data_IF_969335824046
#
_entry.id   IF_969335824046
#
_cell.length_a   1.000
_cell.length_b   1.000
_cell.length_c   1.000
_cell.angle_alpha   90.00
_cell.angle_beta   90.00
_cell.angle_gamma   90.00
#
_symmetry.space_group_name_H-M   'P 1'
#
loop_
_entity.id
_entity.type
_entity.pdbx_description
1 polymer ?
#
# COMPACT_ATOMS: atom_id res chain seq x y z
N UNK A 1 -9.57 -15.67 -13.41
CA UNK A 1 -9.90 -14.09 -13.10
C UNK A 1 -8.37 -13.75 -13.93
N UNK A 2 -8.44 -13.12 -14.71
CA UNK A 2 -7.32 -12.51 -14.94
C UNK A 2 -6.32 -11.33 -14.17
N UNK A 3 -5.31 -11.13 -14.32
CA UNK A 3 -4.16 -10.73 -13.57
C UNK A 3 -4.62 -9.47 -12.97
N UNK A 4 -5.11 -8.26 -14.00
CA UNK A 4 -5.64 -6.86 -13.72
C UNK A 4 -6.87 -7.00 -13.16
N UNK A 5 -7.89 -7.97 -13.55
CA UNK A 5 -9.12 -8.05 -12.75
C UNK A 5 -8.77 -8.07 -11.69
N UNK A 6 -7.74 -9.00 -10.87
CA UNK A 6 -7.11 -9.33 -9.63
C UNK A 6 -7.01 -8.14 -9.19
N UNK A 7 -5.94 -7.52 -9.67
CA UNK A 7 -4.98 -6.33 -8.99
C UNK A 7 -6.73 -5.31 -8.34
N UNK A 8 -7.29 -4.78 -9.26
CA UNK A 8 -8.38 -4.12 -9.88
C UNK A 8 -9.24 -4.21 -8.51
N UNK A 9 -10.05 -5.55 -8.11
CA UNK A 9 -10.71 -6.32 -7.12
C UNK A 9 -9.65 -5.93 -5.96
N UNK A 10 -8.79 -6.05 -5.59
CA UNK A 10 -7.78 -6.01 -4.67
C UNK A 10 -8.16 -4.53 -3.73
N UNK A 11 -7.36 -3.59 -5.11
CA UNK A 11 -7.62 -2.24 -5.13
C UNK A 11 -9.02 -1.49 -4.46
N UNK A 12 -10.12 -1.75 -5.04
CA UNK A 12 -11.49 -1.64 -4.94
C UNK A 12 -11.74 -2.34 -3.71
N UNK A 13 -11.72 -3.39 -3.16
CA UNK A 13 -12.15 -3.62 -1.68
C UNK A 13 -11.32 -3.74 -0.41
N UNK A 14 -10.38 -2.93 -0.83
CA UNK A 14 -9.61 -2.39 0.41
C UNK A 14 -9.24 -1.02 0.64
N UNK A 15 -9.90 -0.16 1.36
CA UNK A 15 -9.56 0.95 1.55
C UNK A 15 -7.71 1.52 1.92
N UNK A 16 -7.08 0.77 2.41
CA UNK A 16 -5.61 1.00 2.58
C UNK A 16 -5.01 -0.49 2.55
N UNK A 17 -4.31 -0.43 0.88
CA UNK A 17 -3.60 -1.30 0.72
C UNK A 17 -2.13 -1.17 0.63
N UNK A 18 -1.27 -2.13 1.10
CA UNK A 18 0.08 -1.52 0.78
C UNK A 18 0.55 -3.08 -0.19
N UNK A 19 1.12 -2.93 -1.59
CA UNK A 19 1.81 -4.04 -1.95
C UNK A 19 3.25 -3.87 -1.54
N UNK A 20 3.70 -4.43 -1.09
CA UNK A 20 5.47 -4.13 -0.62
C UNK A 20 5.76 -5.93 -1.01
N UNK A 21 7.38 -5.88 -0.49
CA UNK A 21 8.30 -6.64 -0.35
C UNK A 21 8.44 -7.60 0.79
N UNK A 22 7.41 -9.26 0.98
CA UNK A 22 7.56 -9.48 2.41
C UNK A 22 5.89 -9.09 2.66
N UNK A 23 6.03 -9.41 4.12
CA UNK A 23 4.89 -9.14 5.00
C UNK A 23 5.29 -7.93 6.21
N UNK A 24 4.08 -7.60 6.76
CA UNK A 24 4.23 -6.64 7.78
C UNK A 24 5.26 -7.08 8.85
N UNK A 25 5.35 -8.47 9.48
CA UNK A 25 6.22 -8.87 10.33
C UNK A 25 7.69 -9.07 10.35
N UNK A 26 7.54 -9.50 8.76
CA UNK A 26 8.68 -9.97 8.08
C UNK A 26 9.48 -9.42 6.59
N UNK A 27 9.22 -7.72 6.48
CA UNK A 27 9.48 -7.47 5.15
C UNK A 27 10.82 -7.79 5.02
N UNK A 28 11.03 -8.01 3.60
CA UNK A 28 12.17 -8.22 2.51
C UNK A 28 12.81 -7.19 1.89
N UNK A 29 13.01 -5.53 2.22
CA UNK A 29 13.15 -4.81 1.53
C UNK A 29 13.24 -3.37 3.00
N UNK A 30 13.91 -2.73 2.92
CA UNK A 30 14.24 -1.74 3.53
C UNK A 30 13.08 -0.48 3.21
N UNK A 31 12.59 -0.22 2.15
CA UNK A 31 11.91 0.60 1.80
C UNK A 31 10.55 -0.13 2.19
N UNK A 32 9.75 -0.92 1.87
CA UNK A 32 9.03 -2.04 2.62
C UNK A 32 8.77 -1.48 4.02
N UNK A 33 9.72 -1.92 4.75
CA UNK A 33 9.94 -1.75 6.23
C UNK A 33 9.74 -0.50 6.73
N UNK A 34 10.39 0.00 5.93
CA UNK A 34 9.78 1.98 6.72
C UNK A 34 8.64 2.64 6.45
N UNK A 35 8.19 1.62 5.37
CA UNK A 35 6.69 2.06 4.89
C UNK A 35 5.85 1.31 5.74
N UNK A 36 5.83 0.10 6.14
CA UNK A 36 5.36 -0.66 7.21
C UNK A 36 5.19 -0.01 8.63
N UNK A 37 6.47 0.73 9.05
CA UNK A 37 6.73 1.18 10.33
C UNK A 37 4.80 2.16 10.05
N UNK A 38 6.01 3.17 9.40
CA UNK A 38 5.08 4.53 8.97
C UNK A 38 3.34 4.42 9.45
N UNK A 39 3.00 3.00 8.44
CA UNK A 39 1.50 2.78 8.84
C UNK A 39 1.09 2.69 10.16
N UNK A 40 1.90 1.17 10.43
CA UNK A 40 2.33 0.87 12.27
C UNK A 40 1.57 2.19 13.07
N UNK A 41 2.59 2.84 12.99
CA UNK A 41 2.51 4.43 14.12
C UNK A 41 1.40 5.28 14.03
N UNK A 42 0.73 4.96 12.79
CA UNK A 42 -0.79 5.15 12.78
C UNK A 42 -1.65 4.80 13.33
N UNK A 43 -1.76 3.50 13.49
CA UNK A 43 -2.55 2.54 14.70
C UNK A 43 -3.52 1.94 13.56
N UNK A 44 -3.84 2.36 12.37
CA UNK A 44 -4.77 1.98 11.98
C UNK A 44 -4.83 0.63 11.22
N UNK A 45 -5.53 0.15 11.02
CA UNK A 45 -5.69 -1.76 10.20
C UNK A 45 -5.64 -1.29 9.00
N UNK A 46 -4.62 -2.24 8.12
CA UNK A 46 -4.16 -2.03 6.73
C UNK A 46 -3.98 -3.44 6.08
N UNK A 47 -4.92 -3.18 5.12
CA UNK A 47 -4.15 -4.58 4.15
C UNK A 47 -3.40 -4.86 3.34
N UNK A 48 -2.42 -5.67 3.00
CA UNK A 48 -1.54 -6.07 2.19
C UNK A 48 -0.95 -7.15 1.51
N UNK A 49 -0.31 -6.82 0.06
CA UNK A 49 -0.30 -8.04 -0.90
C UNK A 49 1.03 -8.38 -1.18
N UNK A 50 2.06 -10.01 -0.18
CA UNK A 50 3.51 -9.80 -0.84
C UNK A 50 3.52 -9.99 -2.06
N UNK A 51 4.25 -8.94 -2.61
CA UNK A 51 4.78 -9.32 -4.24
C UNK A 51 5.63 -10.46 -4.39
N UNK A 52 6.45 -10.37 -3.42
CA UNK A 52 7.52 -11.54 -3.41
C UNK A 52 6.62 -13.46 -4.08
N UNK A 53 5.67 -13.49 -3.18
CA UNK A 53 4.59 -14.73 -3.80
C UNK A 53 3.57 -14.48 -4.45
N UNK A 54 3.66 -13.32 -5.53
CA UNK A 54 2.85 -12.84 -6.43
C UNK A 54 3.58 -12.24 -7.36
N UNK A 55 4.39 -13.25 -8.29
CA UNK A 55 5.26 -12.66 -9.42
C UNK A 55 4.22 -12.13 -10.65
N UNK A 56 2.79 -12.45 -10.45
CA UNK A 56 2.27 -12.09 -11.70
C UNK A 56 2.04 -10.29 -11.21
N UNK A 57 1.79 -9.95 -10.02
CA UNK A 57 1.07 -8.75 -9.66
C UNK A 57 2.77 -8.30 -9.87
N UNK A 58 3.82 -8.42 -9.15
CA UNK A 58 4.90 -7.64 -9.18
C UNK A 58 5.50 -7.04 -10.74
N UNK A 59 4.89 -7.96 -11.82
CA UNK A 59 4.97 -7.72 -13.19
C UNK A 59 4.01 -7.09 -13.33
N UNK A 60 2.55 -7.03 -13.34
CA UNK A 60 1.77 -6.68 -13.99
C UNK A 60 1.50 -5.05 -13.24
N UNK A 61 1.66 -4.85 -12.04
CA UNK A 61 0.97 -3.55 -11.14
C UNK A 61 1.37 -2.47 -11.50
N UNK A 62 2.88 -2.44 -11.77
CA UNK A 62 4.16 -1.04 -12.02
C UNK A 62 3.53 -0.90 -13.71
N UNK A 63 2.97 -1.28 -14.59
CA UNK A 63 2.24 -0.65 -15.67
C UNK A 63 1.11 -0.23 -15.61
N UNK A 64 -0.19 -0.93 -14.86
CA UNK A 64 -1.14 -0.24 -14.55
C UNK A 64 -1.12 1.20 -13.67
N UNK A 65 -0.25 0.63 -13.13
CA UNK A 65 -0.16 2.21 -11.94
C UNK A 65 0.43 3.41 -12.40
N UNK A 66 1.43 3.01 -13.57
CA UNK A 66 2.23 3.83 -13.97
C UNK A 66 3.55 4.33 -13.18
N UNK A 67 4.14 3.01 -12.20
CA UNK A 67 4.68 3.61 -10.89
C UNK A 67 5.36 2.56 -11.02
N UNK A 68 6.87 2.71 -11.28
CA UNK A 68 7.60 1.22 -11.56
C UNK A 68 8.23 0.46 -10.71
N UNK A 69 7.73 0.92 -8.94
CA UNK A 69 8.87 0.46 -7.76
C UNK A 69 7.86 -0.50 -6.48
N UNK A 70 8.05 -0.60 -5.74
CA UNK A 70 7.51 -1.30 -4.63
C UNK A 70 8.48 -0.22 -3.24
N UNK A 71 8.19 -0.18 -2.36
CA UNK A 71 5.77 -0.11 -2.08
C UNK A 71 5.21 0.47 -2.97
N UNK A 72 4.46 -0.10 -2.76
CA UNK A 72 2.89 1.06 -3.21
C UNK A 72 1.70 1.01 -2.42
N UNK A 73 1.70 2.19 -1.72
CA UNK A 73 0.33 2.35 -0.93
C UNK A 73 -1.00 2.86 -1.91
N UNK A 74 -2.01 2.21 -1.39
CA UNK A 74 -3.38 2.66 -2.23
C UNK A 74 -4.24 2.92 -0.82
N UNK A 75 -4.79 3.98 -1.30
CA UNK A 75 -5.79 4.69 -0.25
C UNK A 75 -6.98 4.88 -0.90
N UNK A 76 -7.95 4.19 -1.01
CA UNK A 76 -9.36 4.32 -1.26
C UNK A 76 -9.25 4.50 -2.69
N UNK A 77 -8.66 3.54 -3.32
CA UNK A 77 -8.60 3.22 -4.81
C UNK A 77 -7.16 3.93 -5.44
N UNK A 78 -6.74 5.01 -5.18
CA UNK A 78 -5.71 5.89 -5.22
C UNK A 78 -4.30 5.81 -4.94
N UNK A 79 -3.59 5.89 -5.86
CA UNK A 79 -2.58 5.16 -5.55
C UNK A 79 -1.28 6.75 -4.37
N UNK A 80 -1.14 6.41 -3.84
CA UNK A 80 -0.41 7.77 -2.93
C UNK A 80 0.91 7.42 -3.13
N UNK A 81 1.36 6.70 -3.23
CA UNK A 81 3.12 6.37 -3.38
C UNK A 81 4.11 5.28 -3.26
N UNK A 82 5.45 5.45 -3.03
CA UNK A 82 6.20 4.58 -2.37
C UNK A 82 6.77 5.47 -1.02
N UNK A 83 7.74 4.80 -0.95
CA UNK A 83 8.66 5.10 0.86
C UNK A 83 8.53 6.10 0.58
N UNK A 84 9.71 7.18 -0.23
CA UNK A 84 10.01 8.78 -0.17
C UNK A 84 8.58 9.63 -0.10
N UNK A 85 7.26 9.15 -0.56
CA UNK A 85 6.36 9.71 -0.41
C UNK A 85 5.33 9.72 0.77
N UNK A 86 5.64 8.40 1.42
CA UNK A 86 4.92 8.36 2.79
C UNK A 86 5.77 8.86 3.54
N UNK A 87 7.17 8.61 3.39
CA UNK A 87 7.99 8.89 4.50
C UNK A 87 7.82 11.07 4.70
N UNK A 88 7.61 12.03 3.31
CA UNK A 88 7.57 12.98 3.39
C UNK A 88 6.29 13.70 4.06
N UNK A 89 4.80 12.58 3.32
CA UNK A 89 3.89 12.53 4.57
C UNK A 89 4.04 12.49 5.95
N UNK A 90 4.66 11.28 6.47
CA UNK A 90 4.98 11.41 8.12
C UNK A 90 5.34 12.89 8.16
N UNK A 91 6.43 13.17 7.80
CA UNK A 91 7.46 14.36 8.13
C UNK A 91 6.43 15.65 8.11
N UNK A 92 5.08 15.98 7.67
CA UNK A 92 4.57 16.96 7.09
C UNK A 92 2.98 16.87 8.01
N UNK A 93 3.15 15.67 9.22
CA UNK A 93 1.73 15.04 9.82
C UNK A 93 0.93 15.27 8.86
N UNK A 94 0.89 14.35 7.56
CA UNK A 94 -0.68 14.36 6.75
C UNK A 94 -0.47 13.12 6.58
N UNK A 95 0.19 12.12 7.11
CA UNK A 95 0.03 10.08 6.61
C UNK A 95 -1.23 9.70 7.63
N UNK A 96 -1.33 10.56 9.34
CA UNK A 96 -2.02 9.75 10.05
C UNK A 96 -3.72 10.26 9.53
N UNK A 97 -4.14 11.64 9.61
CA UNK A 97 -5.22 12.18 9.01
C UNK A 97 -5.78 11.67 7.38
N UNK A 98 -5.14 11.12 6.70
CA UNK A 98 -5.38 10.90 5.37
C UNK A 98 -5.45 9.23 5.57
N UNK A 99 -4.90 8.14 6.71
CA UNK A 99 -5.00 7.12 7.07
C UNK A 99 -6.56 6.92 7.40
N UNK A 100 -6.98 8.04 8.66
CA UNK A 100 -7.85 7.47 9.27
C UNK A 100 -9.28 7.95 8.92
N UNK A 101 -9.27 9.21 7.93
CA UNK A 101 -10.09 9.26 7.16
C UNK A 101 -10.87 7.99 6.66
N UNK A 102 -9.74 7.50 6.17
CA UNK A 102 -9.85 6.30 4.89
C UNK A 102 -10.59 5.04 5.39
N UNK A 103 -10.28 4.74 6.64
CA UNK A 103 -10.35 3.89 8.07
C UNK A 103 -12.18 4.51 8.39
N UNK A 104 -12.58 5.77 8.90
CA UNK A 104 -13.75 6.05 8.89
C UNK A 104 -14.86 5.79 7.66
N UNK A 105 -14.12 6.17 6.51
CA UNK A 105 -15.10 6.24 5.25
C UNK A 105 -15.22 4.80 5.37
N UNK A 106 -14.46 3.99 4.92
CA UNK A 106 -14.46 2.18 5.40
C UNK A 106 -15.76 1.61 6.63
N UNK A 107 -16.31 2.04 7.27
CA UNK A 107 -16.90 2.36 8.09
C UNK A 107 -18.44 2.86 8.33
N UNK A 108 -18.34 3.56 7.40
CA UNK A 108 -19.46 4.61 7.06
C UNK A 108 -20.23 3.72 6.10
#
# INVERSE_FOLDING_TARGET
>A
MDIETLIKKQIADNNILLYMKGTPQFPQCGFSARTVEALMQVGEPFAYVNILENPEIRSTLPRIANWPTFPQLWVKGELIGGCDIVMDMVQKGELAPLIKEAVAAAQA
#
